data_IF_734260071072
#
_entry.id   IF_734260071072
#
_cell.length_a   1.000
_cell.length_b   1.000
_cell.length_c   1.000
_cell.angle_alpha   90.00
_cell.angle_beta   90.00
_cell.angle_gamma   90.00
#
_symmetry.space_group_name_H-M   'P 1'
#
loop_
_entity.id
_entity.type
_entity.pdbx_description
1 polymer ?
#
# COMPACT_ATOMS: atom_id res chain seq x y z
N UNK A 1 9.42 14.54 12.16
CA UNK A 1 8.97 14.93 11.05
C UNK A 1 7.37 14.23 10.70
N UNK A 2 6.33 14.18 11.41
CA UNK A 2 5.33 13.44 11.26
C UNK A 2 4.38 13.11 9.70
N UNK A 3 4.91 12.01 9.25
CA UNK A 3 4.41 11.23 8.12
C UNK A 3 3.41 11.50 7.22
N UNK A 4 3.20 12.31 6.40
CA UNK A 4 2.49 12.75 5.49
C UNK A 4 1.42 11.59 4.77
N UNK A 5 1.76 10.65 5.15
CA UNK A 5 1.31 9.41 3.93
C UNK A 5 1.09 8.22 4.67
N UNK A 6 0.66 8.40 5.98
CA UNK A 6 0.42 7.02 6.85
C UNK A 6 -0.48 5.78 6.36
N UNK A 7 -1.40 6.24 5.70
CA UNK A 7 -2.57 5.39 5.50
C UNK A 7 -2.69 5.34 3.77
N UNK A 8 -2.03 6.37 2.92
CA UNK A 8 -2.50 6.37 2.14
C UNK A 8 -1.86 5.70 0.87
N UNK A 9 -2.46 5.13 -0.56
CA UNK A 9 -1.37 4.73 -1.46
C UNK A 9 -1.22 5.96 -2.36
N UNK A 10 0.18 6.09 -2.54
CA UNK A 10 1.25 6.92 -3.27
C UNK A 10 0.89 7.09 -4.75
N UNK A 11 0.13 5.76 -5.14
CA UNK A 11 0.10 6.21 -6.97
C UNK A 11 -0.84 7.32 -7.20
N UNK A 12 -2.19 7.65 -6.33
CA UNK A 12 -2.88 8.72 -6.38
C UNK A 12 -2.92 9.33 -6.09
N UNK A 13 -2.12 9.31 -4.58
CA UNK A 13 -2.07 10.58 -3.42
C UNK A 13 -2.43 11.60 -4.03
N UNK A 14 -1.53 12.26 -4.96
CA UNK A 14 -1.34 13.72 -5.33
C UNK A 14 -3.01 14.31 -5.97
N UNK A 15 -3.37 13.44 -6.77
CA UNK A 15 -4.88 13.57 -7.14
C UNK A 15 -5.97 13.36 -6.06
N UNK A 16 -6.02 12.28 -4.87
CA UNK A 16 -6.71 12.25 -3.82
C UNK A 16 -6.79 13.04 -2.79
N UNK A 17 -5.39 13.49 -2.42
CA UNK A 17 -5.28 14.87 -2.14
C UNK A 17 -5.34 16.04 -2.67
N UNK A 18 -5.70 16.34 -3.47
CA UNK A 18 -6.25 17.63 -4.92
C UNK A 18 -7.97 17.33 -4.20
N UNK A 19 -8.75 15.95 -4.31
CA UNK A 19 -9.69 15.48 -4.28
C UNK A 19 -10.44 16.11 -2.61
N UNK A 20 -9.46 15.68 -1.77
CA UNK A 20 -9.78 15.69 -0.39
C UNK A 20 -9.67 17.25 0.02
N UNK A 21 -8.63 17.83 -0.84
CA UNK A 21 -8.78 19.39 -0.18
C UNK A 21 -10.17 19.99 -0.74
N UNK A 22 -10.51 19.47 -1.83
CA UNK A 22 -12.10 19.87 -2.26
C UNK A 22 -12.99 19.73 -1.51
N UNK A 23 -12.98 18.84 -1.13
CA UNK A 23 -13.98 18.07 -0.06
C UNK A 23 -13.82 18.43 1.14
N UNK A 24 -12.76 19.22 1.85
CA UNK A 24 -12.70 19.97 2.91
C UNK A 24 -13.43 21.59 2.51
N UNK A 25 -13.08 21.99 1.24
CA UNK A 25 -13.72 23.67 0.97
C UNK A 25 -15.16 23.27 0.48
N UNK A 26 -15.85 22.45 -0.20
CA UNK A 26 -16.88 22.21 -0.04
C UNK A 26 -17.74 20.88 0.24
N UNK A 27 -17.94 20.88 1.78
CA UNK A 27 -18.08 20.10 2.40
C UNK A 27 -20.13 20.18 2.75
N UNK A 28 -20.59 18.85 3.04
CA UNK A 28 -22.12 18.99 2.87
C UNK A 28 -22.20 19.69 4.17
N UNK A 29 -23.73 19.98 4.51
CA UNK A 29 -24.06 20.91 5.84
C UNK A 29 -23.67 19.54 6.62
N UNK A 30 -23.98 18.25 6.58
CA UNK A 30 -24.04 17.22 7.34
C UNK A 30 -22.69 16.97 8.01
N UNK A 31 -21.82 16.73 6.95
CA UNK A 31 -20.50 16.35 6.72
C UNK A 31 -19.74 17.91 7.87
N UNK A 32 -20.04 19.05 7.67
CA UNK A 32 -19.86 20.26 8.73
C UNK A 32 -20.28 20.15 9.76
N UNK A 33 -21.46 19.68 10.52
CA UNK A 33 -22.36 19.45 11.41
C UNK A 33 -21.28 18.54 12.47
N UNK A 34 -20.98 17.17 11.65
CA UNK A 34 -20.30 16.09 12.46
C UNK A 34 -18.75 16.44 12.48
N UNK A 35 -18.19 17.39 11.57
CA UNK A 35 -16.94 17.75 11.94
C UNK A 35 -16.82 18.52 12.97
N UNK A 36 -17.79 19.63 13.24
CA UNK A 36 -17.63 20.03 14.57
C UNK A 36 -17.83 19.65 16.25
N UNK A 37 -18.69 18.01 16.19
CA UNK A 37 -18.48 17.53 17.18
C UNK A 37 -17.57 16.54 17.46
N UNK A 38 -16.52 16.51 16.07
CA UNK A 38 -15.48 15.00 15.94
C UNK A 38 -14.08 15.82 16.26
N UNK A 39 -13.95 16.90 15.61
CA UNK A 39 -12.81 18.11 15.68
C UNK A 39 -12.11 17.69 17.04
N UNK A 40 -11.07 18.33 17.71
CA UNK A 40 -9.97 18.94 18.65
C UNK A 40 -10.10 17.68 19.96
N UNK A 41 -10.34 16.71 19.48
CA UNK A 41 -10.20 15.73 20.08
C UNK A 41 -11.65 15.19 21.51
N UNK A 42 -12.95 15.96 20.78
CA UNK A 42 -13.19 15.77 21.36
C UNK A 42 -14.10 14.68 22.29
N UNK A 43 -14.01 13.74 21.43
CA UNK A 43 -14.67 12.23 21.63
C UNK A 43 -13.24 11.63 22.68
N UNK A 44 -12.02 11.83 22.81
CA UNK A 44 -10.74 11.10 23.34
C UNK A 44 -9.98 10.86 22.88
N UNK A 45 -10.31 10.98 21.47
CA UNK A 45 -9.69 10.66 20.03
C UNK A 45 -9.17 11.40 18.70
N UNK A 46 -8.37 11.28 18.36
CA UNK A 46 -8.32 12.01 17.09
C UNK A 46 -8.79 11.87 16.11
N UNK A 47 -9.46 12.67 15.54
CA UNK A 47 -10.41 12.45 14.14
C UNK A 47 -9.57 13.22 13.03
N UNK A 48 -9.48 12.52 11.75
CA UNK A 48 -9.00 13.60 10.01
C UNK A 48 -10.24 13.42 9.28
N UNK A 49 -10.52 14.57 8.80
CA UNK A 49 -11.13 14.95 7.85
C UNK A 49 -10.99 14.70 6.14
N UNK A 50 -11.67 14.43 5.49
CA UNK A 50 -11.09 13.98 4.49
C UNK A 50 -10.48 12.78 4.07
N UNK A 51 -9.42 12.15 4.88
CA UNK A 51 -8.59 11.36 4.98
C UNK A 51 -8.13 10.10 3.77
N UNK A 52 -7.36 10.14 3.03
CA UNK A 52 -6.66 9.19 2.21
C UNK A 52 -6.47 7.95 2.44
N UNK A 53 -7.33 6.98 2.37
CA UNK A 53 -6.78 5.10 2.55
C UNK A 53 -6.72 4.68 1.54
N UNK A 54 -5.76 4.17 1.46
CA UNK A 54 -5.24 3.32 0.09
C UNK A 54 -5.49 4.43 -0.68
N UNK A 55 -6.91 4.08 -1.69
CA UNK A 55 -7.27 4.31 -3.15
C UNK A 55 -8.26 5.02 -2.79
N UNK A 56 -8.94 5.56 -1.72
CA UNK A 56 -10.04 6.51 -1.43
C UNK A 56 -9.93 7.26 -0.18
N UNK A 57 -10.75 8.20 0.04
CA UNK A 57 -11.23 9.30 0.92
C UNK A 57 -12.24 9.10 1.91
N UNK A 58 -11.97 8.86 2.96
CA UNK A 58 -13.05 8.81 4.32
C UNK A 58 -13.43 10.06 4.54
N UNK A 59 -14.47 10.36 4.43
CA UNK A 59 -14.78 11.78 5.05
C UNK A 59 -14.65 11.73 6.24
N UNK A 60 -14.52 11.25 7.20
CA UNK A 60 -13.97 11.42 8.55
C UNK A 60 -13.14 9.60 9.00
N UNK A 61 -11.79 9.86 9.51
CA UNK A 61 -11.16 8.70 9.94
C UNK A 61 -10.11 8.99 10.97
N UNK A 62 -10.48 7.98 12.58
CA UNK A 62 -9.45 8.08 14.01
C UNK A 62 -8.42 6.84 12.82
N UNK A 63 -7.54 7.19 12.95
CA UNK A 63 -6.32 6.18 12.91
C UNK A 63 -5.67 5.10 13.99
N UNK A 64 -5.95 5.92 14.88
CA UNK A 64 -5.67 5.13 16.21
C UNK A 64 -6.47 3.64 16.51
N UNK A 65 -7.56 4.24 16.12
CA UNK A 65 -8.64 2.47 16.42
C UNK A 65 -9.18 1.99 15.17
N UNK A 66 -8.33 2.72 14.08
CA UNK A 66 -8.75 2.19 12.42
C UNK A 66 -10.10 2.43 12.71
N UNK A 67 -10.63 3.39 13.01
CA UNK A 67 -12.11 3.85 12.35
C UNK A 67 -12.72 4.64 11.22
N UNK A 68 -13.39 4.37 10.38
CA UNK A 68 -13.70 4.79 9.05
C UNK A 68 -15.25 5.66 9.81
N UNK A 69 -15.59 6.92 9.14
CA UNK A 69 -16.95 7.15 9.49
C UNK A 69 -17.14 7.65 7.75
N UNK A 70 -18.44 7.47 7.26
CA UNK A 70 -18.83 8.01 5.84
C UNK A 70 -20.11 8.78 6.45
N UNK A 71 -20.50 9.79 5.24
CA UNK A 71 -21.36 9.85 5.52
C UNK A 71 -21.99 9.89 3.39
N UNK A 72 -23.51 9.39 3.74
CA UNK A 72 -24.39 9.09 2.65
C UNK A 72 -24.66 10.12 1.75
N UNK A 73 -24.33 10.65 0.92
CA UNK A 73 -24.79 11.70 -0.14
C UNK A 73 -25.73 11.45 -0.64
N UNK A 74 -26.60 10.28 -0.87
CA UNK A 74 -27.78 9.87 -1.38
C UNK A 74 -27.87 9.84 -3.07
N UNK A 75 -26.34 10.21 -3.55
CA UNK A 75 -26.04 9.68 -5.33
C UNK A 75 -26.35 8.79 -5.40
N UNK A 76 -27.74 7.91 -5.38
CA UNK A 76 -27.82 6.80 -5.96
C UNK A 76 -28.14 6.70 -7.88
N UNK A 77 -28.06 5.83 -8.36
CA UNK A 77 -28.51 5.34 -9.66
C UNK A 77 -28.14 5.90 -10.67
N UNK A 78 -26.51 5.32 -11.18
CA UNK A 78 -26.31 4.72 -12.42
C UNK A 78 -25.10 3.52 -12.62
N UNK A 79 -25.38 2.53 -12.86
CA UNK A 79 -24.50 1.36 -13.67
C UNK A 79 -23.35 0.96 -12.71
N UNK A 80 -23.01 -0.24 -12.49
CA UNK A 80 -21.92 -0.82 -11.66
C UNK A 80 -21.43 -0.34 -10.45
N UNK A 81 -22.19 0.13 -8.89
CA UNK A 81 -21.49 1.21 -8.04
C UNK A 81 -21.94 -0.31 -6.95
N UNK A 82 -22.50 -1.12 -6.78
CA UNK A 82 -22.14 -2.59 -6.00
C UNK A 82 -21.53 -2.95 -5.54
N UNK A 83 -20.68 -3.12 -6.65
CA UNK A 83 -19.20 -4.37 -6.57
C UNK A 83 -18.78 -3.23 -5.93
N UNK A 84 -18.33 -1.99 -6.40
CA UNK A 84 -17.27 -1.19 -6.19
C UNK A 84 -17.45 -0.36 -4.75
N UNK A 85 -18.78 -0.57 -4.08
CA UNK A 85 -18.65 -0.28 -2.88
C UNK A 85 -18.44 -1.45 -1.61
N UNK A 86 -18.68 -2.40 -2.11
CA UNK A 86 -18.09 -3.87 -1.44
C UNK A 86 -17.04 -4.39 -1.51
N UNK A 87 -15.93 -4.00 -2.58
CA UNK A 87 -14.80 -4.15 -2.53
C UNK A 87 -13.93 -2.90 -2.74
N UNK A 88 -14.56 -1.67 -1.87
CA UNK A 88 -13.98 -0.26 -1.36
C UNK A 88 -14.72 -0.93 0.05
N UNK A 89 -15.27 -1.60 0.88
CA UNK A 89 -15.15 -2.16 2.25
C UNK A 89 -14.51 -3.30 2.75
N UNK A 90 -14.75 -4.20 1.41
CA UNK A 90 -13.47 -5.54 1.80
C UNK A 90 -12.12 -4.92 1.49
N UNK A 91 -11.77 -3.94 1.07
CA UNK A 91 -10.36 -3.24 1.78
C UNK A 91 -10.19 -2.67 2.34
N UNK A 92 -10.56 -1.54 3.08
CA UNK A 92 -10.65 -0.58 4.06
C UNK A 92 -10.68 -1.90 5.25
N UNK A 93 -11.55 -3.05 5.45
CA UNK A 93 -11.47 -4.12 6.27
C UNK A 93 -10.12 -4.77 6.24
N UNK A 94 -9.17 -4.99 5.23
CA UNK A 94 -8.51 -5.88 4.84
C UNK A 94 -7.17 -5.13 5.63
N UNK A 95 -7.17 -3.81 5.47
CA UNK A 95 -6.32 -2.73 6.12
C UNK A 95 -6.91 -2.95 7.53
N UNK A 96 -7.68 -3.38 8.49
CA UNK A 96 -7.88 -3.26 9.71
C UNK A 96 -9.09 -2.50 10.11
N UNK A 97 -9.73 -1.52 9.19
CA UNK A 97 -10.34 -0.23 9.15
C UNK A 97 -11.80 -0.64 9.61
N UNK A 98 -12.75 -0.59 10.57
CA UNK A 98 -14.13 -0.52 10.66
C UNK A 98 -14.54 0.71 10.07
N UNK A 99 -15.57 0.65 9.23
CA UNK A 99 -16.51 1.61 8.62
C UNK A 99 -17.92 1.82 9.04
N UNK A 100 -18.39 2.68 9.92
CA UNK A 100 -19.49 3.47 10.12
C UNK A 100 -19.99 4.17 8.50
N UNK A 101 -21.02 4.13 8.44
CA UNK A 101 -21.93 4.97 7.36
C UNK A 101 -23.44 5.64 8.20
N UNK A 102 -23.82 6.90 8.04
CA UNK A 102 -24.93 7.70 8.38
C UNK A 102 -25.18 8.13 6.83
N UNK A 103 -26.92 8.72 7.13
CA UNK A 103 -27.22 9.47 5.88
C UNK A 103 -26.93 10.56 6.31
N UNK A 104 -27.16 11.43 5.11
CA UNK A 104 -27.50 12.90 5.38
C UNK A 104 -28.44 13.39 6.79
N UNK A 105 -29.69 12.73 6.86
CA UNK A 105 -30.67 13.35 7.31
C UNK A 105 -30.28 12.63 8.82
N UNK A 106 -29.68 11.40 9.29
CA UNK A 106 -29.28 10.76 10.44
C UNK A 106 -28.47 11.48 11.16
N UNK A 107 -27.24 12.31 10.50
CA UNK A 107 -26.55 13.47 11.20
C UNK A 107 -27.09 14.88 11.29
N UNK A 108 -28.24 15.08 10.38
CA UNK A 108 -28.42 16.80 10.66
C UNK A 108 -29.82 16.60 11.60
N UNK A 109 -30.79 15.66 11.68
CA UNK A 109 -31.73 15.19 12.69
C UNK A 109 -31.34 14.37 14.02
N UNK A 110 -30.47 13.71 13.97
CA UNK A 110 -30.23 12.52 15.10
C UNK A 110 -28.87 12.67 15.66
N UNK A 111 -28.13 13.76 15.69
CA UNK A 111 -26.15 13.98 15.88
C UNK A 111 -25.93 13.32 16.73
N UNK A 112 -26.65 13.33 18.12
CA UNK A 112 -26.61 12.51 19.20
C UNK A 112 -26.45 11.70 18.88
N UNK A 113 -27.38 10.88 18.69
CA UNK A 113 -27.51 9.39 18.62
C UNK A 113 -26.03 8.94 17.56
N UNK A 114 -25.87 9.75 16.36
CA UNK A 114 -24.74 8.92 15.53
C UNK A 114 -23.59 9.41 16.23
N UNK A 115 -22.75 10.30 17.53
CA UNK A 115 -21.74 10.36 18.51
C UNK A 115 -21.66 8.74 19.30
N UNK A 116 -22.91 8.45 19.66
CA UNK A 116 -23.00 7.84 20.78
C UNK A 116 -23.02 6.07 19.77
N UNK A 117 -23.26 6.27 18.71
CA UNK A 117 -22.72 5.04 17.98
C UNK A 117 -21.09 5.33 17.82
N UNK A 118 -20.51 5.84 17.55
CA UNK A 118 -19.41 6.01 16.99
C UNK A 118 -18.40 6.01 18.34
N UNK A 119 -18.76 6.57 20.03
CA UNK A 119 -18.16 6.38 20.96
C UNK A 119 -18.62 4.50 21.21
N UNK A 120 -19.49 4.47 21.29
CA UNK A 120 -19.84 3.23 21.33
C UNK A 120 -18.63 1.47 20.63
N UNK A 121 -18.56 2.13 19.16
CA UNK A 121 -17.51 1.47 18.46
C UNK A 121 -16.25 1.92 18.70
N UNK A 122 -15.90 3.29 19.71
CA UNK A 122 -14.50 3.17 19.93
C UNK A 122 -14.12 2.35 21.28
N UNK A 123 -15.09 2.35 22.11
CA UNK A 123 -14.74 1.40 23.12
C UNK A 123 -14.74 0.13 22.62
N UNK A 124 -15.69 -0.68 22.26
CA UNK A 124 -15.71 -1.74 21.81
C UNK A 124 -14.15 -1.97 21.40
N UNK A 125 -13.55 -1.29 20.52
CA UNK A 125 -11.98 -1.13 19.73
C UNK A 125 -10.79 -0.97 21.08
N UNK A 126 -11.26 -0.29 22.09
CA UNK A 126 -10.18 -0.13 23.38
C UNK A 126 -10.35 -1.10 24.02
N UNK A 127 -11.69 -2.15 24.39
CA UNK A 127 -11.81 -3.50 25.43
C UNK A 127 -10.77 -4.89 24.24
N UNK A 128 -11.14 -4.70 23.10
CA UNK A 128 -10.34 -5.61 22.14
C UNK A 128 -8.86 -5.56 22.41
N UNK A 129 -8.48 -4.74 22.41
CA UNK A 129 -7.05 -4.32 22.19
C UNK A 129 -6.42 -4.32 23.84
N UNK A 130 -6.66 -4.58 25.19
CA UNK A 130 -6.52 -4.86 26.02
C UNK A 130 -6.45 -6.75 26.42
N UNK A 131 -7.28 -7.35 25.33
CA UNK A 131 -8.03 -8.63 25.90
C UNK A 131 -6.70 -9.22 25.26
N UNK A 132 -6.12 -8.85 23.89
CA UNK A 132 -4.99 -9.34 23.37
C UNK A 132 -3.50 -9.05 24.41
N UNK A 133 -3.46 -7.95 24.62
CA UNK A 133 -2.24 -8.19 25.16
C UNK A 133 -1.83 -8.88 26.73
N UNK A 134 -2.64 -9.09 27.34
CA UNK A 134 -3.20 -9.86 28.59
C UNK A 134 -2.99 -11.56 28.18
N UNK A 135 -2.94 -12.20 27.21
CA UNK A 135 -3.11 -13.35 26.80
C UNK A 135 -1.45 -13.61 26.46
N UNK A 136 -0.31 -12.79 26.28
CA UNK A 136 0.64 -12.97 25.94
C UNK A 136 1.74 -13.24 27.25
N UNK A 137 1.57 -12.81 28.29
CA UNK A 137 2.54 -12.91 29.36
C UNK A 137 2.82 -13.92 30.11
N UNK A 138 2.23 -14.93 29.72
CA UNK A 138 2.63 -16.52 30.69
C UNK A 138 3.24 -17.20 30.19
N UNK A 139 4.07 -17.01 29.34
CA UNK A 139 4.95 -18.24 29.06
C UNK A 139 6.66 -17.21 28.22
N UNK A 140 7.28 -17.82 28.95
CA UNK A 140 8.58 -18.58 29.25
C UNK A 140 10.09 -17.68 29.59
N UNK A 141 10.88 -17.72 30.21
CA UNK A 141 12.15 -17.60 31.01
C UNK A 141 13.23 -18.30 29.44
N UNK A 142 14.45 -17.29 29.86
CA UNK A 142 15.76 -17.51 28.69
C UNK A 142 16.56 -18.70 28.35
N UNK A 143 17.20 -18.68 27.60
CA UNK A 143 18.19 -17.64 26.86
C UNK A 143 18.89 -17.91 25.27
N UNK A 144 18.74 -16.51 24.97
CA UNK A 144 20.13 -16.51 24.11
C UNK A 144 20.42 -17.22 22.82
N UNK A 145 20.42 -16.71 21.33
CA UNK A 145 20.92 -17.07 20.15
C UNK A 145 20.33 -18.33 19.27
N UNK A 146 19.86 -17.47 17.52
CA UNK A 146 20.14 -17.86 17.08
C UNK A 146 19.27 -16.77 16.06
N UNK A 147 19.79 -15.78 14.65
CA UNK A 147 18.81 -15.04 13.43
C UNK A 147 17.39 -15.07 13.18
N UNK A 148 17.14 -13.63 12.99
CA UNK A 148 15.71 -13.60 13.25
C UNK A 148 15.28 -13.31 11.51
N UNK A 149 15.16 -14.92 11.21
CA UNK A 149 14.07 -15.48 10.29
C UNK A 149 13.05 -16.82 11.20
N UNK A 150 12.13 -16.20 12.41
CA UNK A 150 10.81 -17.03 12.37
C UNK A 150 9.94 -16.16 12.90
N UNK A 151 8.73 -16.56 11.76
CA UNK A 151 7.61 -15.53 12.09
C UNK A 151 6.78 -16.50 10.74
N UNK A 152 6.44 -17.49 11.19
CA UNK A 152 5.28 -18.31 10.57
C UNK A 152 4.62 -18.29 8.85
N UNK A 153 5.01 -19.17 8.06
CA UNK A 153 4.26 -19.04 6.45
C UNK A 153 5.31 -17.87 5.49
N UNK A 154 6.12 -17.40 6.13
CA UNK A 154 6.87 -16.53 5.46
C UNK A 154 8.42 -16.80 5.21
N UNK A 155 8.97 -17.18 4.15
CA UNK A 155 10.16 -17.12 3.80
C UNK A 155 10.97 -18.35 2.74
N UNK A 156 10.37 -19.98 2.55
CA UNK A 156 10.87 -20.31 2.25
C UNK A 156 11.05 -20.86 0.90
N UNK A 157 10.20 -20.21 0.03
CA UNK A 157 9.89 -20.06 -1.21
C UNK A 157 9.67 -18.47 -2.32
N UNK A 158 10.53 -17.90 -1.73
CA UNK A 158 10.41 -16.97 -2.35
C UNK A 158 11.68 -15.88 -2.99
N UNK A 159 11.31 -15.01 -4.26
CA UNK A 159 12.43 -13.98 -4.35
C UNK A 159 12.03 -12.56 -4.04
N UNK A 160 13.31 -11.96 -3.68
CA UNK A 160 13.42 -10.69 -3.35
C UNK A 160 13.82 -10.08 -4.33
N UNK A 161 13.38 -8.20 -5.00
CA UNK A 161 14.15 -7.96 -5.92
C UNK A 161 14.39 -6.55 -6.05
N UNK A 162 15.69 -6.06 -5.71
CA UNK A 162 15.99 -4.46 -5.95
C UNK A 162 16.49 -3.57 -6.90
N UNK A 163 16.61 -2.51 -7.03
CA UNK A 163 17.43 -1.66 -8.35
C UNK A 163 18.71 -0.42 -7.36
N UNK A 164 19.63 -0.61 -7.81
CA UNK A 164 20.29 0.86 -7.66
C UNK A 164 20.46 1.54 -8.68
N UNK A 165 20.68 2.95 -8.67
CA UNK A 165 21.06 3.79 -9.67
C UNK A 165 21.91 5.24 -9.08
N UNK A 166 23.33 5.25 -9.36
CA UNK A 166 24.07 6.26 -8.97
C UNK A 166 24.02 7.29 -9.87
N UNK A 167 23.29 8.70 -8.96
CA UNK A 167 22.85 9.74 -9.61
C UNK A 167 21.48 9.24 -10.57
N UNK A 168 20.35 9.76 -10.76
CA UNK A 168 18.94 9.33 -10.89
C UNK A 168 18.53 10.71 -12.13
N UNK A 169 18.80 10.62 -13.22
CA UNK A 169 19.23 9.97 -13.70
C UNK A 169 20.65 9.46 -13.72
N UNK A 170 21.23 7.73 -14.10
CA UNK A 170 22.50 7.72 -13.96
C UNK A 170 22.96 6.45 -14.01
N UNK A 171 24.18 5.33 -14.43
CA UNK A 171 24.52 4.05 -14.01
C UNK A 171 23.22 2.98 -13.47
N UNK A 172 22.30 2.58 -13.68
CA UNK A 172 21.34 1.96 -13.00
C UNK A 172 21.55 0.39 -13.18
N UNK A 173 21.35 -0.58 -11.76
CA UNK A 173 21.64 -1.73 -12.31
C UNK A 173 20.44 -2.32 -10.92
N UNK A 174 20.42 -3.41 -10.98
CA UNK A 174 19.36 -4.72 -10.67
C UNK A 174 19.90 -5.89 -10.03
N UNK A 175 18.97 -6.51 -9.58
CA UNK A 175 19.31 -8.17 -9.10
C UNK A 175 18.04 -8.57 -8.35
N UNK A 176 17.84 -9.76 -8.49
CA UNK A 176 17.39 -10.97 -7.55
C UNK A 176 17.93 -11.37 -7.02
N UNK A 177 17.26 -12.06 -5.37
CA UNK A 177 17.53 -12.92 -4.19
C UNK A 177 16.74 -13.84 -4.39
N UNK A 178 17.19 -15.20 -3.44
CA UNK A 178 16.57 -16.21 -3.37
C UNK A 178 16.46 -15.86 -1.78
N UNK A 179 15.40 -16.15 -1.00
CA UNK A 179 14.92 -15.43 0.60
C UNK A 179 15.23 -16.54 1.11
N UNK A 180 15.44 -17.55 0.38
CA UNK A 180 15.51 -19.55 1.11
C UNK A 180 16.92 -19.31 1.12
N UNK A 181 17.89 -19.57 0.03
CA UNK A 181 19.29 -19.48 0.02
C UNK A 181 20.29 -18.40 0.11
N UNK A 182 19.59 -17.18 0.35
CA UNK A 182 20.51 -16.22 -0.04
C UNK A 182 21.18 -15.90 -1.12
N UNK A 183 21.31 -16.65 -2.27
CA UNK A 183 21.64 -16.55 -3.41
C UNK A 183 21.35 -15.86 -4.48
N UNK A 184 21.94 -15.00 -5.31
CA UNK A 184 22.17 -14.06 -6.38
C UNK A 184 21.49 -14.77 -7.85
N UNK A 185 20.05 -14.56 -7.99
CA UNK A 185 19.71 -15.54 -9.25
C UNK A 185 20.21 -14.81 -10.27
N UNK A 186 19.52 -13.53 -10.65
CA UNK A 186 19.89 -12.61 -11.50
C UNK A 186 21.10 -11.33 -11.15
N UNK A 187 21.55 -10.35 -12.05
CA UNK A 187 22.26 -9.34 -11.99
C UNK A 187 22.39 -8.40 -13.08
N UNK A 188 21.47 -7.64 -13.50
CA UNK A 188 21.69 -6.51 -14.64
C UNK A 188 22.17 -5.25 -14.31
N UNK A 189 23.11 -4.88 -15.74
CA UNK A 189 23.59 -3.56 -15.44
C UNK A 189 25.02 -3.48 -14.78
N UNK A 190 25.37 -2.06 -15.26
CA UNK A 190 24.86 -1.10 -15.05
C UNK A 190 24.53 -0.30 -16.61
N UNK A 191 22.99 0.02 -16.40
CA UNK A 191 22.85 0.66 -17.88
C UNK A 191 22.45 2.40 -17.33
N UNK A 192 22.62 3.46 -18.31
CA UNK A 192 22.04 4.89 -17.98
C UNK A 192 20.47 4.55 -18.08
N UNK A 193 19.67 4.84 -16.98
CA UNK A 193 18.47 4.90 -16.38
C UNK A 193 18.38 5.65 -15.13
N UNK A 194 16.82 5.23 -14.84
CA UNK A 194 16.41 5.89 -13.68
C UNK A 194 16.36 4.83 -12.34
N UNK A 195 16.36 4.73 -11.02
CA UNK A 195 15.51 3.84 -10.46
C UNK A 195 14.52 3.10 -10.76
N UNK A 196 13.60 3.84 -10.66
CA UNK A 196 11.89 3.35 -11.16
C UNK A 196 12.19 2.49 -11.92
N UNK A 197 12.97 2.55 -13.13
CA UNK A 197 13.12 1.33 -14.29
C UNK A 197 13.77 0.48 -13.99
N UNK A 198 14.95 0.53 -13.27
CA UNK A 198 15.49 -0.67 -12.56
C UNK A 198 14.54 -1.77 -11.92
N UNK A 199 14.00 -1.06 -10.82
CA UNK A 199 12.51 -1.83 -9.76
C UNK A 199 11.76 -2.42 -10.89
N UNK A 200 11.39 -1.85 -12.05
CA UNK A 200 10.56 -2.63 -12.58
C UNK A 200 10.82 -3.50 -13.87
N UNK A 201 11.95 -3.79 -14.19
CA UNK A 201 12.81 -4.57 -14.55
C UNK A 201 13.21 -5.48 -13.83
N UNK A 202 13.28 -5.30 -12.87
CA UNK A 202 13.65 -6.24 -11.94
C UNK A 202 12.61 -7.62 -11.49
N UNK A 203 11.57 -6.80 -11.10
CA UNK A 203 10.04 -7.74 -11.44
C UNK A 203 10.38 -8.01 -12.48
N UNK A 204 9.74 -7.65 -13.62
CA UNK A 204 9.49 -8.41 -14.94
C UNK A 204 10.67 -9.46 -15.38
N UNK A 205 11.82 -9.40 -14.90
CA UNK A 205 12.60 -10.32 -15.28
C UNK A 205 12.43 -11.75 -14.18
N UNK A 206 12.28 -11.23 -13.20
CA UNK A 206 12.07 -12.68 -11.95
C UNK A 206 10.70 -12.76 -12.65
N UNK A 207 9.68 -12.74 -12.55
CA UNK A 207 8.10 -12.88 -13.42
C UNK A 207 8.43 -14.06 -14.81
N UNK A 208 9.49 -13.40 -15.52
CA UNK A 208 10.09 -14.33 -17.09
C UNK A 208 10.88 -15.47 -16.06
N UNK A 209 11.68 -15.08 -15.60
CA UNK A 209 12.58 -16.45 -15.60
C UNK A 209 11.77 -17.20 -14.54
N UNK A 210 10.84 -17.26 -13.23
CA UNK A 210 9.69 -17.90 -12.79
C UNK A 210 8.93 -18.69 -13.87
N UNK A 211 8.56 -18.03 -14.50
CA UNK A 211 8.00 -18.44 -15.72
C UNK A 211 8.35 -19.68 -16.83
N UNK A 212 9.33 -19.13 -17.12
CA UNK A 212 10.25 -20.44 -17.87
C UNK A 212 10.84 -21.38 -16.87
N UNK A 213 10.92 -21.40 -15.86
CA UNK A 213 11.04 -22.53 -14.46
C UNK A 213 9.69 -23.36 -14.39
N UNK A 214 8.22 -22.71 -14.95
CA UNK A 214 7.29 -23.33 -14.71
C UNK A 214 7.00 -23.42 -13.10
N UNK A 215 7.70 -22.42 -12.18
CA UNK A 215 7.12 -22.05 -11.03
C UNK A 215 5.74 -20.49 -11.23
N UNK A 216 4.54 -21.34 -10.92
CA UNK A 216 3.53 -20.26 -10.76
C UNK A 216 3.28 -19.30 -9.13
N UNK A 217 3.84 -20.47 -8.64
CA UNK A 217 3.39 -19.77 -6.96
C UNK A 217 4.54 -18.98 -6.22
N UNK A 218 5.89 -19.18 -6.63
CA UNK A 218 6.65 -17.99 -6.13
C UNK A 218 6.26 -17.15 -5.76
N UNK A 219 6.28 -16.20 -4.56
CA UNK A 219 6.67 -14.60 -4.40
C UNK A 219 7.36 -14.44 -4.82
N UNK A 220 7.24 -12.93 -4.99
CA UNK A 220 8.25 -11.86 -5.25
C UNK A 220 8.07 -10.67 -5.04
N UNK A 221 9.09 -10.30 -3.98
CA UNK A 221 9.20 -9.26 -3.06
C UNK A 221 9.66 -8.21 -3.68
N UNK A 222 9.32 -7.07 -4.00
CA UNK A 222 9.72 -5.98 -3.79
C UNK A 222 9.90 -4.55 -3.01
N UNK A 223 10.37 -3.42 -2.87
CA UNK A 223 10.05 -2.68 -1.96
C UNK A 223 9.49 -1.51 -2.82
N UNK A 224 9.90 -1.40 -3.92
CA UNK A 224 9.19 -0.15 -5.22
C UNK A 224 7.71 -0.63 -5.15
N UNK A 225 7.03 0.42 -4.66
CA UNK A 225 6.03 0.82 -4.93
C UNK A 225 5.71 1.16 -6.64
N UNK A 226 6.31 1.65 -6.82
CA UNK A 226 6.10 2.46 -8.63
C UNK A 226 6.48 1.46 -9.59
N UNK A 227 7.39 0.67 -8.97
CA UNK A 227 7.51 -0.51 -10.03
C UNK A 227 6.13 -1.59 -10.19
N UNK A 228 5.85 -2.24 -8.97
CA UNK A 228 4.91 -3.01 -8.68
C UNK A 228 3.66 -2.81 -9.10
N UNK A 229 3.22 -1.28 -9.61
CA UNK A 229 2.06 -0.86 -10.12
C UNK A 229 2.63 -0.83 -11.78
N UNK A 230 3.44 -0.36 -12.44
CA UNK A 230 4.21 -0.67 -13.46
C UNK A 230 3.86 -1.70 -13.81
N UNK A 231 4.08 -2.95 -13.23
CA UNK A 231 3.87 -4.54 -13.90
C UNK A 231 2.55 -4.96 -13.86
N UNK A 232 1.50 -4.31 -12.86
CA UNK A 232 0.31 -4.42 -12.63
C UNK A 232 -0.45 -4.01 -13.80
N UNK A 233 -0.16 -2.46 -14.27
CA UNK A 233 -0.17 -2.15 -15.73
C UNK A 233 -0.01 -2.56 -17.22
N UNK A 234 1.35 -3.31 -16.76
CA UNK A 234 1.93 -3.85 -17.69
C UNK A 234 2.41 -2.61 -18.47
N UNK A 235 2.91 -1.63 -17.68
CA UNK A 235 3.16 -0.10 -18.72
C UNK A 235 4.46 0.63 -17.92
N UNK A 236 5.60 0.72 -18.02
CA UNK A 236 6.42 1.03 -17.74
C UNK A 236 6.21 3.14 -18.05
N UNK A 237 6.01 3.77 -17.14
CA UNK A 237 5.32 5.24 -17.01
C UNK A 237 7.02 6.24 -16.25
N UNK A 238 7.77 5.95 -17.43
CA UNK A 238 9.06 6.51 -17.11
C UNK A 238 8.99 8.12 -17.53
N UNK A 239 9.69 9.14 -16.99
CA UNK A 239 9.53 10.38 -17.28
C UNK A 239 11.16 10.54 -18.05
N UNK A 240 11.77 9.54 -18.48
CA UNK A 240 13.33 9.37 -18.68
C UNK A 240 13.13 10.31 -20.34
N UNK A 241 13.68 10.82 -20.49
CA UNK A 241 13.65 11.27 -22.14
C UNK A 241 14.39 10.36 -23.56
N UNK A 242 13.82 10.17 -24.28
CA UNK A 242 14.08 8.87 -25.06
C UNK A 242 15.38 9.75 -26.18
N UNK A 243 16.29 9.16 -26.17
CA UNK A 243 17.58 10.13 -26.91
C UNK A 243 18.31 8.87 -27.21
N UNK A 244 19.65 8.82 -28.18
CA UNK A 244 20.42 7.77 -28.35
C UNK A 244 21.21 7.28 -27.52
N UNK A 245 21.44 7.79 -26.06
CA UNK A 245 22.23 7.50 -25.10
C UNK A 245 21.38 6.35 -24.07
N UNK A 246 19.63 6.84 -24.52
CA UNK A 246 19.15 5.57 -23.55
C UNK A 246 17.46 4.91 -24.60
N UNK A 247 18.43 4.67 -25.41
CA UNK A 247 17.49 3.83 -26.02
C UNK A 247 17.59 2.69 -26.06
N UNK A 248 19.04 2.10 -25.82
CA UNK A 248 18.73 0.56 -25.52
C UNK A 248 18.13 0.09 -24.31
N UNK A 249 17.82 1.64 -22.99
CA UNK A 249 16.89 1.15 -22.18
C UNK A 249 15.59 1.03 -22.51
N UNK A 250 15.30 2.26 -23.76
CA UNK A 250 14.02 1.88 -24.15
C UNK A 250 13.52 0.32 -24.71
N UNK A 251 14.31 -0.01 -25.40
CA UNK A 251 14.40 -1.46 -25.97
C UNK A 251 13.93 -2.35 -25.14
N UNK A 252 14.48 -2.54 -24.02
CA UNK A 252 14.44 -3.37 -22.38
C UNK A 252 13.42 -3.07 -21.87
N UNK A 253 12.92 -1.53 -22.32
CA UNK A 253 11.54 -1.57 -21.50
C UNK A 253 10.32 -2.16 -22.91
N UNK A 254 10.90 -1.95 -23.96
CA UNK A 254 9.61 -2.43 -25.02
C UNK A 254 9.41 -4.07 -24.48
N UNK A 255 10.76 -4.82 -24.87
CA UNK A 255 10.25 -5.99 -24.32
C UNK A 255 9.54 -6.73 -23.10
N UNK A 256 9.96 -5.83 -22.44
CA UNK A 256 9.60 -6.28 -21.06
C UNK A 256 7.81 -5.68 -20.49
N UNK A 257 7.55 -4.62 -21.21
CA UNK A 257 5.96 -4.32 -21.69
C UNK A 257 5.26 -5.45 -22.64
N UNK A 258 6.17 -5.61 -23.79
CA UNK A 258 5.16 -6.69 -24.50
C UNK A 258 5.11 -8.33 -23.71
N UNK A 259 6.51 -8.59 -23.41
CA UNK A 259 6.18 -9.61 -22.00
C UNK A 259 4.82 -9.99 -21.06
N UNK A 260 4.55 -8.83 -20.82
CA UNK A 260 4.02 -8.79 -19.49
C UNK A 260 2.11 -9.01 -20.39
N UNK A 261 2.25 -8.16 -21.44
CA UNK A 261 0.99 -8.37 -22.24
C UNK A 261 0.76 -9.57 -23.06
N UNK A 262 1.93 -10.49 -23.33
CA UNK A 262 1.64 -11.71 -24.30
C UNK A 262 1.49 -12.67 -23.52
N UNK A 263 2.13 -12.66 -21.85
CA UNK A 263 2.48 -14.04 -21.11
C UNK A 263 1.75 -13.51 -19.53
N UNK A 264 0.75 -15.09 -19.49
CA UNK A 264 -0.10 -14.99 -18.25
C UNK A 264 0.95 -15.21 -17.38
N UNK A 265 0.63 -14.70 -15.56
CA UNK A 265 1.62 -15.24 -15.04
C UNK A 265 0.96 -14.99 -13.64
N UNK A 266 0.93 -15.91 -12.54
CA UNK A 266 0.00 -16.44 -11.16
C UNK A 266 1.04 -15.62 -10.45
N UNK A 267 1.82 -15.72 -10.16
CA UNK A 267 3.16 -15.48 -9.06
C UNK A 267 2.62 -14.12 -8.59
N UNK A 268 2.78 -14.08 -7.11
CA UNK A 268 2.19 -12.57 -6.21
C UNK A 268 3.44 -12.06 -6.36
N UNK A 269 3.33 -10.57 -6.87
CA UNK A 269 4.20 -9.51 -6.95
C UNK A 269 3.51 -8.58 -5.45
N UNK A 270 4.11 -8.76 -4.13
CA UNK A 270 4.45 -8.30 -3.17
C UNK A 270 4.91 -7.20 -2.70
N UNK A 271 4.21 -6.21 -1.86
CA UNK A 271 5.51 -5.27 -1.32
C UNK A 271 6.14 -5.45 -0.47
N UNK A 272 7.26 -5.40 -0.26
CA UNK A 272 8.35 -5.96 1.29
C UNK A 272 8.10 -4.52 2.02
N UNK A 273 7.78 -4.88 3.04
CA UNK A 273 7.48 -3.60 4.01
C UNK A 273 8.79 -3.38 4.75
N UNK A 274 9.55 -2.50 4.27
CA UNK A 274 11.04 -2.32 5.06
C UNK A 274 11.08 -1.69 6.36
N UNK A 275 9.98 -1.61 6.35
CA UNK A 275 10.13 0.04 7.85
C UNK A 275 9.57 -1.07 8.91
N UNK A 276 8.77 -2.79 8.42
CA UNK A 276 8.62 -3.53 9.85
C UNK A 276 9.97 -4.61 9.08
N UNK A 277 10.15 -4.74 8.24
CA UNK A 277 11.33 -6.20 7.87
C UNK A 277 12.87 -5.58 8.12
N UNK A 278 13.51 -4.12 7.80
CA UNK A 278 14.07 -3.67 7.38
C UNK A 278 14.27 -4.02 6.15
N UNK A 279 15.83 -3.52 5.63
CA UNK A 279 16.09 -3.60 4.05
C UNK A 279 16.00 -4.84 3.28
N UNK A 280 15.19 -4.64 2.21
CA UNK A 280 15.46 -5.41 1.38
C UNK A 280 16.37 -6.37 1.04
N UNK A 281 16.56 -7.79 1.34
CA UNK A 281 17.65 -8.21 1.00
C UNK A 281 18.18 -8.28 0.05
N UNK A 282 17.39 -7.65 -1.37
CA UNK A 282 18.29 -7.31 -2.76
C UNK A 282 18.95 -6.45 -2.93
N UNK A 283 18.44 -5.67 -1.72
CA UNK A 283 19.04 -4.26 -1.35
C UNK A 283 21.28 -3.81 -1.56
N UNK A 284 21.64 -3.04 -2.40
CA UNK A 284 22.57 -2.83 -2.88
C UNK A 284 23.75 -2.20 -1.83
N UNK A 285 22.82 -1.80 -1.07
CA UNK A 285 24.07 -1.31 0.59
C UNK A 285 24.56 0.47 0.02
N UNK A 286 24.21 0.90 -0.39
CA UNK A 286 24.62 2.18 -1.03
C UNK A 286 23.73 3.30 -0.82
N UNK A 287 23.28 3.46 0.02
CA UNK A 287 22.56 4.87 0.66
C UNK A 287 23.54 5.60 1.05
#
# INVERSE_FOLDING_TARGET
>A
MKRKHETADCANYELLKAFAKRGRTHSTQAESMLWEALRGNQLGCKFRRQHIIGNYIADFACIRFKLVVEIDGGYHRQGNQPLMDAERTADLKSRGFTVLRFTNEQVLHRLSSVITQILKSLDHMAQAEQTENTSQETNLVTPLASSPLSGGQRGASAWAVDAACSGNPGPMEYRGIDLATGAEIFHFGPVHGTNNIGEFLAIVHALALLWKQGDTQKTIYSDSYNAILWVKKKQCKTKLKRTPQTEQLYQIISRAEQWLKTHTYRNPVVKWETAEWGEIPADFGRK
#
